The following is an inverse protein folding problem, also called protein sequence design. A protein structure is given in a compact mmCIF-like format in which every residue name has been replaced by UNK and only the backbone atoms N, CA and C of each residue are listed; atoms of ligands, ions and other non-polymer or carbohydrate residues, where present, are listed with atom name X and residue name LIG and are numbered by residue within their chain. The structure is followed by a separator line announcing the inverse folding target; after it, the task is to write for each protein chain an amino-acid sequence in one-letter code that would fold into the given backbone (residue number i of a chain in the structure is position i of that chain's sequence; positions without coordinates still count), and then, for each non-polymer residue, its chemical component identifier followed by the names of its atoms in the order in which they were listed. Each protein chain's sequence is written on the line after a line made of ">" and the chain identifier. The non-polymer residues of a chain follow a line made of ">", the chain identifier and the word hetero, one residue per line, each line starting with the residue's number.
data_IF_017030684741
#
_entry.id   IF_017030684741
#
_cell.length_a   1.000
_cell.length_b   1.000
_cell.length_c   1.000
_cell.angle_alpha   90.00
_cell.angle_beta   90.00
_cell.angle_gamma   90.00
#
_symmetry.space_group_name_H-M   'P 1'
#
loop_
_entity.id
_entity.type
_entity.pdbx_description
1 polymer ?
#
# COMPACT_ATOMS: atom_id res chain seq x y z
N UNK A 1 -16.95 1.34 -15.14
CA UNK A 1 -16.46 2.00 -14.22
C UNK A 1 -16.87 1.05 -12.48
N UNK A 2 -16.46 0.36 -11.72
CA UNK A 2 -16.55 -0.37 -10.37
C UNK A 2 -16.90 0.58 -9.08
N UNK A 3 -18.20 0.36 -8.97
CA UNK A 3 -18.02 1.14 -7.03
C UNK A 3 -18.29 0.13 -5.97
N UNK A 4 -17.28 0.61 -4.93
CA UNK A 4 -17.45 0.05 -3.57
C UNK A 4 -18.07 1.05 -2.82
N UNK A 5 -18.23 -0.08 -1.47
CA UNK A 5 -19.43 1.60 -0.55
C UNK A 5 -17.99 0.88 0.72
N UNK A 6 -17.58 1.49 1.44
CA UNK A 6 -16.92 1.44 2.70
C UNK A 6 -17.95 1.60 3.51
N UNK A 7 -18.14 0.72 4.51
CA UNK A 7 -19.37 1.38 5.73
C UNK A 7 -18.80 1.34 6.76
N UNK A 8 -18.04 0.87 7.24
CA UNK A 8 -16.99 1.40 8.72
C UNK A 8 -16.11 1.86 8.60
N UNK A 9 -15.67 2.33 10.04
CA UNK A 9 -15.99 3.32 10.76
C UNK A 9 -16.53 4.39 10.31
N UNK A 10 -16.13 4.84 8.94
CA UNK A 10 -17.04 6.13 8.57
C UNK A 10 -17.33 5.50 6.77
N UNK A 11 -18.39 5.77 6.71
CA UNK A 11 -18.70 6.03 5.29
C UNK A 11 -18.47 6.64 4.40
N UNK A 12 -17.55 5.76 3.15
CA UNK A 12 -17.10 6.73 1.67
C UNK A 12 -17.17 5.88 1.12
N UNK A 13 -17.34 5.90 -0.74
CA UNK A 13 -17.40 5.37 -1.85
C UNK A 13 -16.17 5.02 -2.26
N UNK A 14 -15.33 4.02 -2.94
CA UNK A 14 -14.66 4.02 -3.58
C UNK A 14 -15.07 3.63 -5.14
N UNK A 15 -14.79 4.10 -6.05
CA UNK A 15 -14.86 4.26 -7.86
C UNK A 15 -13.22 3.60 -8.07
N UNK A 16 -13.30 3.15 -9.24
CA UNK A 16 -12.45 2.15 -9.72
C UNK A 16 -12.83 2.05 -11.44
N UNK A 17 -11.97 3.03 -12.36
CA UNK A 17 -12.35 2.82 -13.34
C UNK A 17 -12.09 3.88 -14.19
N UNK A 18 -11.91 4.11 -15.48
CA UNK A 18 -12.42 5.38 -16.56
C UNK A 18 -13.67 6.57 -16.20
N UNK A 19 -13.24 7.72 -16.20
CA UNK A 19 -14.27 8.59 -15.84
C UNK A 19 -14.83 8.70 -14.93
N UNK A 20 -14.56 8.17 -13.94
CA UNK A 20 -14.55 8.59 -12.24
C UNK A 20 -14.50 9.67 -11.54
N UNK A 21 -14.15 10.83 -12.71
CA UNK A 21 -14.08 12.15 -11.79
C UNK A 21 -15.47 13.11 -12.41
N UNK A 22 -16.28 12.18 -12.95
CA UNK A 22 -17.54 12.42 -13.60
C UNK A 22 -18.39 12.34 -12.64
N UNK A 23 -18.25 11.53 -11.71
CA UNK A 23 -18.81 10.96 -10.07
C UNK A 23 -18.52 11.56 -8.84
N UNK A 24 -17.48 12.57 -8.98
CA UNK A 24 -16.84 13.00 -7.76
C UNK A 24 -18.57 14.15 -7.61
N UNK A 25 -18.73 14.14 -6.33
CA UNK A 25 -20.07 14.90 -6.15
C UNK A 25 -19.42 16.56 -5.82
N UNK A 26 -20.81 17.39 -6.27
CA UNK A 26 -20.04 18.42 -5.99
C UNK A 26 -19.42 18.99 -4.75
N UNK A 27 -18.38 20.02 -4.71
CA UNK A 27 -17.55 20.33 -2.93
C UNK A 27 -18.50 21.28 -2.43
N UNK A 28 -18.62 20.64 -1.12
CA UNK A 28 -19.15 21.99 0.13
C UNK A 28 -19.10 22.77 0.53
N UNK A 29 -17.60 23.03 -0.04
CA UNK A 29 -16.90 24.04 0.38
C UNK A 29 -15.60 24.74 -0.68
N UNK A 30 -15.36 25.53 0.06
CA UNK A 30 -13.54 25.82 -0.32
C UNK A 30 -12.88 24.38 -0.42
N UNK A 31 -12.22 24.71 -1.94
CA UNK A 31 -10.89 23.40 -1.71
C UNK A 31 -9.67 24.10 -2.10
N UNK A 32 -8.30 22.56 -1.82
CA UNK A 32 -7.05 22.99 -2.26
C UNK A 32 -6.55 21.76 -2.74
N UNK A 33 -5.65 21.52 -3.89
CA UNK A 33 -5.76 19.99 -4.17
C UNK A 33 -4.22 20.07 -4.42
N UNK A 34 -3.46 18.66 -3.84
CA UNK A 34 -2.32 18.82 -3.73
C UNK A 34 -1.87 17.57 -4.23
N UNK A 35 -0.72 17.56 -4.95
CA UNK A 35 -0.51 16.88 -6.26
C UNK A 35 0.98 16.61 -6.07
N UNK A 36 1.40 14.72 -6.96
CA UNK A 36 2.45 15.11 -7.10
C UNK A 36 2.97 15.41 -8.12
N UNK A 37 3.74 15.82 -8.75
CA UNK A 37 4.44 16.92 -9.79
C UNK A 37 4.90 15.69 -10.90
N UNK A 38 4.96 14.52 -10.58
CA UNK A 38 4.81 13.42 -12.28
C UNK A 38 3.84 13.44 -12.19
N UNK A 39 2.47 13.59 -11.86
CA UNK A 39 1.05 13.66 -12.55
C UNK A 39 0.60 14.80 -12.54
N UNK A 40 1.41 16.24 -12.66
CA UNK A 40 0.83 17.18 -12.63
C UNK A 40 -0.71 17.76 -13.93
N UNK A 41 -0.34 16.93 -15.10
CA UNK A 41 -1.37 17.06 -16.17
C UNK A 41 -3.21 16.48 -15.32
N UNK A 42 -2.53 15.55 -14.50
CA UNK A 42 -3.68 14.99 -14.47
C UNK A 42 -4.53 15.26 -13.31
N UNK A 43 -3.64 16.37 -12.42
CA UNK A 43 -4.02 17.04 -11.10
C UNK A 43 -4.84 18.56 -11.59
N UNK A 44 -3.84 19.10 -12.60
CA UNK A 44 -5.17 19.99 -13.46
C UNK A 44 -6.61 19.53 -14.11
N UNK A 45 -6.69 18.19 -14.55
CA UNK A 45 -7.05 17.50 -14.97
C UNK A 45 -8.65 17.89 -14.03
N UNK A 46 -8.43 16.93 -13.03
CA UNK A 46 -9.26 17.00 -11.55
C UNK A 46 -9.23 18.53 -10.66
N UNK A 47 -8.42 19.22 -10.75
CA UNK A 47 -8.71 21.12 -10.57
C UNK A 47 -9.96 21.16 -11.24
N UNK A 48 -9.93 21.30 -12.71
CA UNK A 48 -10.54 22.00 -13.56
C UNK A 48 -11.80 21.05 -13.48
N UNK A 49 -12.33 20.21 -13.57
CA UNK A 49 -13.24 19.30 -13.24
C UNK A 49 -13.89 19.52 -12.35
N UNK A 50 -13.61 19.69 -11.12
CA UNK A 50 -14.11 20.19 -9.66
C UNK A 50 -13.86 21.80 -9.06
N UNK A 51 -13.59 22.50 -9.96
CA UNK A 51 -13.33 24.11 -10.02
C UNK A 51 -12.53 24.37 -9.01
N UNK A 52 -11.40 23.71 -8.46
CA UNK A 52 -10.36 23.66 -7.77
C UNK A 52 -9.24 24.97 -8.17
N UNK A 53 -8.71 26.36 -7.36
CA UNK A 53 -7.95 27.09 -7.53
C UNK A 53 -6.56 26.94 -6.96
N UNK A 54 -6.80 26.61 -6.02
CA UNK A 54 -5.47 26.60 -5.05
C UNK A 54 -4.68 25.04 -4.95
N UNK A 55 -3.72 25.01 -5.78
CA UNK A 55 -2.77 23.91 -6.44
C UNK A 55 -1.48 24.35 -5.65
N UNK A 56 -1.11 22.69 -5.01
CA UNK A 56 0.26 22.77 -4.25
C UNK A 56 1.05 21.22 -4.80
N UNK A 57 1.75 21.53 -6.08
CA UNK A 57 3.11 20.67 -6.19
C UNK A 57 3.92 20.14 -5.61
N UNK A 58 3.78 18.83 -5.02
CA UNK A 58 5.19 18.38 -4.00
C UNK A 58 6.30 17.57 -4.82
N UNK A 59 7.21 16.91 -4.24
CA UNK A 59 8.14 16.44 -4.58
C UNK A 59 7.11 14.68 -4.80
N UNK A 60 7.33 14.04 -5.92
CA UNK A 60 7.22 12.51 -5.39
C UNK A 60 8.16 11.36 -4.86
N UNK A 61 7.56 10.45 -4.40
CA UNK A 61 8.36 9.36 -3.68
C UNK A 61 8.15 9.54 -2.35
N UNK A 62 8.53 8.97 -1.10
CA UNK A 62 9.04 9.10 0.20
C UNK A 62 9.59 10.54 0.42
N UNK A 63 10.20 11.18 -0.36
CA UNK A 63 10.75 12.51 0.05
C UNK A 63 9.72 13.13 0.01
N UNK A 64 8.36 13.41 -0.26
CA UNK A 64 7.22 13.60 0.17
C UNK A 64 6.81 13.98 1.29
N UNK A 65 7.02 12.53 2.13
CA UNK A 65 6.50 11.82 3.48
C UNK A 65 7.44 12.40 4.51
N UNK A 66 7.87 13.94 4.59
CA UNK A 66 8.93 14.40 5.70
C UNK A 66 8.30 15.01 6.57
N UNK A 67 8.56 15.38 8.04
CA UNK A 67 8.07 16.74 8.26
C UNK A 67 8.06 17.77 8.07
N UNK A 68 9.19 18.18 7.20
CA UNK A 68 9.50 19.57 6.72
C UNK A 68 8.39 19.73 5.45
N UNK A 69 7.84 18.98 4.65
CA UNK A 69 7.08 19.00 3.87
C UNK A 69 5.86 19.13 4.16
N UNK A 70 5.21 18.27 5.40
CA UNK A 70 4.19 18.48 6.20
C UNK A 70 3.61 19.55 6.80
N UNK A 71 4.90 20.43 7.43
CA UNK A 71 5.05 21.72 7.77
C UNK A 71 4.64 22.78 6.54
N UNK A 72 5.38 22.78 5.53
CA UNK A 72 5.07 23.68 4.24
C UNK A 72 3.95 23.48 3.75
N UNK A 73 2.94 22.20 4.09
CA UNK A 73 1.64 22.28 3.36
C UNK A 73 0.84 22.82 4.27
N UNK A 74 0.92 22.87 5.68
CA UNK A 74 0.33 23.24 6.66
C UNK A 74 0.10 24.49 6.76
N UNK A 75 1.47 25.66 6.18
CA UNK A 75 1.74 26.85 6.27
C UNK A 75 1.09 27.13 5.27
N UNK A 76 0.92 26.75 4.06
CA UNK A 76 0.10 26.89 2.64
C UNK A 76 -1.13 26.73 2.98
N UNK A 77 -1.73 25.77 3.82
CA UNK A 77 -3.50 26.25 3.37
C UNK A 77 -3.88 27.28 4.78
N UNK A 78 -3.29 27.61 5.45
CA UNK A 78 -2.83 29.07 6.04
C UNK A 78 -3.14 30.17 5.55
N UNK A 79 -2.17 30.16 4.70
CA UNK A 79 -2.27 31.65 3.49
C UNK A 79 -3.02 31.36 2.97
N UNK A 80 -3.54 30.51 2.28
CA UNK A 80 -4.39 30.31 1.78
C UNK A 80 -6.25 30.42 2.14
N UNK A 81 -6.08 30.74 3.53
CA UNK A 81 -7.16 30.97 4.23
C UNK A 81 -8.17 30.01 4.40
N UNK A 82 -7.93 28.89 3.61
CA UNK A 82 -8.65 27.50 3.87
C UNK A 82 -9.79 27.25 5.04
N UNK A 83 -11.15 27.35 5.39
CA UNK A 83 -11.88 27.14 6.32
C UNK A 83 -11.88 25.85 6.97
N UNK A 84 -12.23 25.52 8.05
CA UNK A 84 -12.76 24.34 8.19
C UNK A 84 -13.56 23.48 7.51
N UNK A 85 -14.53 24.08 6.97
CA UNK A 85 -15.53 23.75 6.14
C UNK A 85 -15.03 23.22 4.35
N UNK A 86 -13.54 23.26 4.53
CA UNK A 86 -12.71 23.36 3.08
C UNK A 86 -12.50 21.71 3.00
N UNK A 87 -12.20 21.25 1.95
CA UNK A 87 -12.13 19.92 1.39
C UNK A 87 -10.16 19.45 0.77
N UNK A 88 -9.60 19.13 1.29
CA UNK A 88 -8.53 18.65 0.69
C UNK A 88 -8.26 17.67 -0.21
N UNK A 89 -7.91 17.91 -1.94
CA UNK A 89 -7.80 16.71 -2.64
C UNK A 89 -6.49 16.23 -2.65
N UNK A 90 -6.08 15.01 -3.23
CA UNK A 90 -4.68 15.17 -2.89
C UNK A 90 -4.79 13.56 -4.09
N UNK A 91 -3.76 14.13 -4.86
CA UNK A 91 -3.68 13.45 -6.39
C UNK A 91 -2.17 12.86 -6.38
N UNK A 92 -2.15 11.63 -6.24
CA UNK A 92 -0.77 10.83 -6.34
C UNK A 92 -0.84 9.47 -6.03
N UNK A 93 0.69 9.24 -5.82
CA UNK A 93 1.22 7.98 -5.53
C UNK A 93 0.40 7.84 -4.28
N UNK A 94 1.22 6.54 -3.11
CA UNK A 94 0.85 6.36 -1.62
C UNK A 94 1.90 7.16 -1.04
N UNK A 95 2.71 7.38 -1.05
CA UNK A 95 3.39 8.34 -0.28
C UNK A 95 2.48 9.82 0.10
N UNK A 96 1.98 10.13 -1.00
CA UNK A 96 0.97 11.35 -1.63
C UNK A 96 -0.22 11.62 -0.55
N UNK A 97 -0.86 10.20 -0.62
CA UNK A 97 -2.34 10.19 -0.10
C UNK A 97 -2.19 9.95 2.01
N UNK A 98 -1.14 9.75 1.92
CA UNK A 98 -0.73 9.26 3.52
C UNK A 98 -0.22 10.56 3.91
N UNK A 99 0.34 11.36 3.18
CA UNK A 99 0.85 12.94 3.34
C UNK A 99 -0.38 13.66 3.53
N UNK A 100 -1.31 13.53 2.53
CA UNK A 100 -2.59 14.53 2.42
C UNK A 100 -3.71 13.98 3.26
N UNK A 101 -3.59 12.94 3.53
CA UNK A 101 -4.81 12.28 4.55
C UNK A 101 -4.06 12.99 6.38
N UNK A 102 -3.34 13.03 6.52
CA UNK A 102 -2.12 13.07 7.48
C UNK A 102 -2.30 14.72 7.60
N UNK A 103 -2.58 15.63 6.64
CA UNK A 103 -2.49 16.83 6.99
C UNK A 103 -4.05 17.49 7.07
N UNK A 104 -4.92 16.51 6.40
CA UNK A 104 -5.95 16.44 6.42
C UNK A 104 -6.50 16.34 7.43
N UNK A 105 -6.12 15.57 8.64
CA UNK A 105 -6.61 14.90 9.88
C UNK A 105 -5.91 16.57 10.78
N UNK A 106 -5.22 16.85 10.35
CA UNK A 106 -4.37 17.78 11.57
C UNK A 106 -5.00 19.24 11.18
N UNK A 107 -4.29 19.57 10.42
CA UNK A 107 -5.11 20.88 9.83
C UNK A 107 -6.32 21.76 10.29
N UNK A 108 -6.61 22.70 10.92
CA UNK A 108 -7.76 23.34 11.96
C UNK A 108 -8.19 21.78 13.13
N UNK A 109 -7.72 20.80 13.03
CA UNK A 109 -8.32 19.37 14.06
C UNK A 109 -9.37 18.50 13.19
N UNK A 110 -8.88 18.69 11.73
CA UNK A 110 -9.61 18.28 10.76
C UNK A 110 -10.48 18.88 9.67
N UNK A 111 -10.07 18.16 8.73
CA UNK A 111 -10.78 18.58 7.28
C UNK A 111 -11.17 17.30 6.62
N UNK A 112 -12.38 17.53 5.91
CA UNK A 112 -12.31 16.73 4.74
C UNK A 112 -11.11 16.57 3.79
N UNK A 113 -11.15 14.78 3.43
CA UNK A 113 -10.41 15.00 1.77
C UNK A 113 -11.15 14.10 1.07
N UNK A 114 -10.97 14.20 -0.12
CA UNK A 114 -10.77 13.26 -1.34
C UNK A 114 -9.46 12.43 -1.74
N UNK A 115 -8.92 11.46 -2.02
CA UNK A 115 -8.02 10.82 -2.71
C UNK A 115 -8.46 10.38 -3.82
N UNK A 116 -7.38 10.68 -4.91
CA UNK A 116 -7.19 10.34 -6.43
C UNK A 116 -5.93 9.25 -6.58
N UNK A 117 -6.24 8.41 -6.11
CA UNK A 117 -4.99 7.64 -6.22
C UNK A 117 -4.38 7.50 -7.86
N UNK A 118 -3.24 7.51 -8.45
CA UNK A 118 -2.20 7.62 -9.67
C UNK A 118 -1.11 6.11 -9.70
N UNK A 119 -1.20 5.68 -8.52
CA UNK A 119 -0.13 4.41 -9.01
C UNK A 119 -1.22 2.70 -7.84
N UNK A 120 -1.12 2.15 -8.61
CA UNK A 120 -1.58 0.29 -8.47
C UNK A 120 -1.66 0.12 -6.89
N UNK A 121 0.06 0.58 -6.33
CA UNK A 121 -0.03 0.56 -5.22
C UNK A 121 -1.09 1.50 -3.84
N UNK A 122 -1.23 2.70 -4.40
CA UNK A 122 -2.03 4.02 -3.99
C UNK A 122 -3.01 2.91 -4.11
N UNK A 123 -4.23 2.66 -4.85
CA UNK A 123 -5.47 2.30 -5.62
C UNK A 123 -5.56 0.86 -4.23
N UNK A 124 -4.97 -0.12 -4.69
CA UNK A 124 -5.03 -1.13 -3.75
C UNK A 124 -4.82 -1.54 -2.25
N UNK A 125 -3.94 -0.15 -1.81
CA UNK A 125 -3.71 -0.43 -0.49
C UNK A 125 -3.42 1.58 0.38
N UNK A 126 -2.64 2.00 0.14
CA UNK A 126 -2.42 3.22 0.50
C UNK A 126 -3.69 4.02 0.71
N UNK A 127 -4.86 4.14 0.07
CA UNK A 127 -5.88 4.95 -0.36
C UNK A 127 -7.11 4.38 0.96
N UNK A 128 -6.94 3.37 0.55
CA UNK A 128 -7.80 2.57 1.91
C UNK A 128 -7.33 2.53 3.33
N UNK A 129 -8.53 2.45 3.91
CA UNK A 129 -8.56 2.26 5.68
C UNK A 129 -7.98 3.19 6.46
N UNK A 130 -7.80 4.56 5.96
CA UNK A 130 -7.62 5.57 6.45
C UNK A 130 -6.48 5.62 7.39
N UNK A 131 -5.36 4.95 7.58
CA UNK A 131 -4.23 5.20 7.98
C UNK A 131 -3.50 6.13 6.96
N UNK A 132 -2.80 7.07 7.62
CA UNK A 132 -2.36 8.58 6.93
C UNK A 132 -1.01 8.81 7.86
N UNK A 133 0.18 9.40 7.78
CA UNK A 133 1.06 9.74 8.11
C UNK A 133 2.15 9.98 7.19
N UNK A 134 3.39 10.76 7.94
CA UNK A 134 4.56 11.11 7.58
C UNK A 134 5.62 9.90 8.51
N UNK A 135 6.98 10.61 7.68
CA UNK A 135 8.34 9.58 8.05
C UNK A 135 8.91 10.47 8.97
N UNK A 136 10.03 10.16 9.90
CA UNK A 136 10.61 10.89 10.67
C UNK A 136 12.24 10.15 10.24
N UNK A 137 13.44 11.09 10.68
CA UNK A 137 14.35 10.00 10.33
C UNK A 137 14.99 8.29 11.07
N UNK A 138 14.31 8.59 12.66
CA UNK A 138 14.29 7.72 13.65
C UNK A 138 13.48 6.09 12.49
N UNK A 139 12.27 6.31 11.93
CA UNK A 139 11.69 5.57 10.83
C UNK A 139 10.63 6.29 9.93
N UNK A 140 10.18 5.09 8.95
CA UNK A 140 8.92 4.78 8.47
C UNK A 140 7.61 5.02 9.10
N UNK A 141 6.46 5.79 8.77
CA UNK A 141 4.95 5.99 9.72
C UNK A 141 5.19 6.07 11.04
N UNK A 142 6.31 6.80 11.70
CA UNK A 142 6.28 7.26 12.91
C UNK A 142 5.36 8.00 13.35
N UNK A 143 4.92 8.59 12.59
CA UNK A 143 3.48 9.65 12.67
C UNK A 143 2.59 9.49 12.18
N UNK A 144 1.49 9.77 12.54
CA UNK A 144 0.28 9.69 11.81
C UNK A 144 -0.85 9.72 12.44
N UNK A 145 -1.74 9.47 11.41
CA UNK A 145 -3.38 9.47 12.04
C UNK A 145 -4.07 8.15 11.33
N UNK A 146 -5.61 7.55 12.12
CA UNK A 146 -6.63 7.10 11.33
C UNK A 146 -7.43 8.05 11.05
N UNK A 147 -7.64 8.40 9.70
CA UNK A 147 -8.01 9.93 9.16
C UNK A 147 -8.79 9.12 7.63
N UNK A 148 -10.46 9.24 7.38
CA UNK A 148 -11.13 8.43 6.37
C UNK A 148 -10.85 9.37 5.35
N UNK A 149 -11.23 9.31 4.20
CA UNK A 149 -11.66 9.99 2.93
C UNK A 149 -12.49 10.30 2.97
N UNK A 150 -13.18 11.11 2.16
CA UNK A 150 -14.66 11.04 2.06
C UNK A 150 -15.11 10.29 0.95
N UNK A 151 -13.94 10.29 -0.27
CA UNK A 151 -14.68 9.37 -1.56
C UNK A 151 -12.76 9.14 -1.99
N UNK A 152 -12.54 7.76 -2.53
CA UNK A 152 -11.80 8.01 -3.41
C UNK A 152 -11.76 7.35 -5.05
N UNK A 153 -11.38 8.13 -5.95
CA UNK A 153 -11.57 7.90 -7.06
C UNK A 153 -10.65 7.77 -8.13
N UNK A 154 -9.99 5.84 -8.30
CA UNK A 154 -8.95 5.60 -8.75
C UNK A 154 -9.31 5.61 -10.73
N UNK A 155 -9.04 6.99 -10.86
CA UNK A 155 -8.89 6.94 -12.40
C UNK A 155 -7.91 6.24 -13.25
N UNK A 156 -8.18 5.10 -13.90
CA UNK A 156 -7.48 4.03 -14.40
C UNK A 156 -6.57 4.67 -15.40
N UNK A 157 -7.02 5.56 -16.14
CA UNK A 157 -6.31 6.41 -17.51
C UNK A 157 -4.80 6.76 -16.96
N UNK A 158 -4.82 7.35 -15.48
CA UNK A 158 -3.99 8.16 -14.82
C UNK A 158 -2.31 6.62 -14.64
N UNK A 159 -3.16 5.17 -14.61
CA UNK A 159 -2.00 4.40 -15.03
C UNK A 159 -1.23 4.17 -16.29
N UNK A 160 -1.84 4.27 -17.26
CA UNK A 160 -1.25 4.31 -18.43
C UNK A 160 -0.16 5.02 -18.88
N UNK A 161 0.02 5.80 -18.07
CA UNK A 161 1.74 6.65 -17.53
C UNK A 161 2.57 6.17 -16.42
N UNK A 162 2.23 5.10 -16.06
CA UNK A 162 2.92 4.88 -15.01
C UNK A 162 3.94 3.68 -15.09
N UNK A 163 5.02 3.67 -14.99
CA UNK A 163 6.29 2.97 -15.18
C UNK A 163 5.83 1.59 -15.15
N UNK A 164 6.50 0.52 -15.83
CA UNK A 164 6.09 -0.88 -15.62
C UNK A 164 6.63 -1.73 -14.09
N UNK A 165 7.41 -0.44 -13.89
CA UNK A 165 7.84 -1.61 -12.58
C UNK A 165 7.14 -1.20 -11.29
N UNK A 166 6.74 -0.07 -11.43
CA UNK A 166 5.73 0.85 -10.40
C UNK A 166 4.58 0.04 -10.70
N UNK A 167 3.91 0.19 -11.71
CA UNK A 167 2.48 -0.88 -11.87
C UNK A 167 2.62 -1.88 -11.42
N UNK A 168 4.00 -2.86 -11.53
CA UNK A 168 3.83 -4.29 -11.10
C UNK A 168 4.29 -4.37 -9.18
N UNK A 169 4.53 -3.00 -8.56
CA UNK A 169 4.11 -3.33 -7.26
C UNK A 169 2.79 -3.44 -6.79
N UNK A 170 1.88 -2.66 -7.34
CA UNK A 170 0.76 -2.65 -6.18
C UNK A 170 -0.06 -4.41 -7.28
N UNK A 171 0.40 -4.98 -7.87
CA UNK A 171 0.33 -6.42 -8.32
C UNK A 171 0.54 -6.98 -7.72
N UNK A 172 1.41 -7.02 -6.62
CA UNK A 172 1.95 -7.96 -5.88
C UNK A 172 0.81 -8.05 -4.28
N UNK A 173 0.70 -6.75 -4.17
CA UNK A 173 -0.63 -6.53 -3.21
C UNK A 173 -2.20 -6.96 -3.59
N UNK A 174 -2.40 -7.37 -4.90
CA UNK A 174 -3.36 -7.65 -5.20
C UNK A 174 -3.40 -9.74 -5.35
N UNK A 175 -2.06 -9.73 -5.34
CA UNK A 175 -1.31 -11.24 -5.00
C UNK A 175 -1.63 -11.69 -4.06
N UNK A 176 -1.16 -10.56 -2.78
CA UNK A 176 -1.27 -11.08 -1.36
C UNK A 176 -2.51 -11.10 -1.07
N UNK A 177 -3.42 -9.69 -1.38
CA UNK A 177 -5.33 -10.10 -1.18
C UNK A 177 -5.70 -10.91 -1.88
N UNK A 178 -5.34 -11.92 -2.81
CA UNK A 178 -6.00 -13.47 -3.02
C UNK A 178 -5.02 -14.35 -2.28
N UNK A 179 -4.21 -14.63 -1.85
CA UNK A 179 -3.95 -15.39 -0.69
C UNK A 179 -4.95 -15.42 0.51
N UNK A 180 -4.99 -13.92 0.64
CA UNK A 180 -5.73 -13.55 1.97
C UNK A 180 -7.10 -13.90 1.64
N UNK A 181 -7.42 -13.88 0.79
CA UNK A 181 -9.20 -13.98 0.59
C UNK A 181 -9.57 -15.56 -0.19
N UNK A 182 -8.75 -16.19 -0.57
CA UNK A 182 -8.81 -16.94 -1.33
C UNK A 182 -9.27 -17.05 -2.45
N UNK A 183 -9.17 -16.10 -3.27
CA UNK A 183 -9.31 -16.04 -4.16
C UNK A 183 -8.29 -15.65 -5.80
N UNK A 184 -8.62 -17.23 -6.08
CA UNK A 184 -8.03 -17.18 -7.53
C UNK A 184 -7.06 -16.47 -8.43
N UNK A 185 -8.85 -15.17 -8.49
CA UNK A 185 -8.43 -14.50 -10.00
C UNK A 185 -7.45 -13.49 -9.68
N UNK A 186 -6.69 -12.91 -8.18
CA UNK A 186 -6.07 -12.15 -7.75
C UNK A 186 -4.85 -12.66 -7.85
N UNK A 187 -4.74 -13.95 -8.09
CA UNK A 187 -3.03 -14.62 -8.37
C UNK A 187 -2.66 -15.04 -9.60
N UNK A 188 -3.27 -14.22 -10.45
CA UNK A 188 -3.06 -14.81 -12.03
C UNK A 188 -2.88 -13.16 -12.63
N UNK A 189 -1.84 -12.57 -12.54
CA UNK A 189 -1.02 -11.19 -12.58
C UNK A 189 -0.25 -11.39 -14.01
N UNK A 190 0.14 -11.90 -14.06
CA UNK A 190 1.52 -12.27 -15.32
C UNK A 190 0.81 -11.94 -16.59
N UNK A 191 -0.19 -11.60 -16.77
CA UNK A 191 -0.64 -11.04 -18.17
C UNK A 191 -1.39 -9.71 -18.12
N UNK A 192 -0.95 -9.07 -16.60
CA UNK A 192 -2.00 -7.78 -17.08
C UNK A 192 -0.49 -6.43 -16.84
N UNK A 193 -1.49 -5.93 -17.90
CA UNK A 193 -0.67 -4.43 -18.25
C UNK A 193 -1.39 -3.29 -18.08
N UNK A 194 -1.11 -1.96 -18.16
CA UNK A 194 -2.03 -0.84 -18.07
C UNK A 194 -2.98 -0.59 -18.51
N UNK A 195 -2.89 -1.55 -19.88
CA UNK A 195 -3.47 -1.64 -20.97
C UNK A 195 -4.60 -2.88 -21.19
N UNK A 196 -4.56 -3.48 -20.00
CA UNK A 196 -5.22 -4.78 -19.99
C UNK A 196 -6.97 -4.56 -19.91
N UNK A 197 -7.83 -4.68 -20.37
CA UNK A 197 -9.23 -4.73 -20.48
C UNK A 197 -9.82 -5.20 -19.18
N UNK A 198 -9.19 -5.89 -18.21
CA UNK A 198 -9.92 -6.84 -17.66
C UNK A 198 -9.10 -5.84 -16.00
N UNK A 199 -8.66 -5.01 -16.24
CA UNK A 199 -7.87 -3.66 -15.06
C UNK A 199 -9.28 -3.44 -13.95
N UNK A 200 -10.08 -3.08 -14.98
CA UNK A 200 -11.05 -2.12 -13.88
C UNK A 200 -11.77 -3.33 -12.76
N UNK A 201 -12.40 -4.45 -13.38
CA UNK A 201 -13.01 -5.74 -12.63
C UNK A 201 -11.80 -5.72 -11.89
N UNK A 202 -10.29 -6.30 -12.05
CA UNK A 202 -9.21 -6.81 -11.08
C UNK A 202 -9.03 -6.32 -9.98
N UNK A 203 -8.53 -4.64 -10.00
CA UNK A 203 -8.53 -3.66 -9.05
C UNK A 203 -9.57 -3.12 -8.03
N UNK A 204 -11.04 -3.34 -8.68
CA UNK A 204 -12.09 -3.15 -7.87
C UNK A 204 -12.44 -4.76 -6.70
N UNK A 205 -11.52 -5.95 -7.15
CA UNK A 205 -11.95 -7.27 -7.07
C UNK A 205 -10.84 -7.07 -5.68
N UNK A 206 -9.55 -6.51 -6.00
CA UNK A 206 -8.50 -6.48 -5.23
C UNK A 206 -8.83 -5.56 -4.19
N UNK A 207 -9.34 -4.14 -4.44
CA UNK A 207 -9.96 -3.13 -3.37
C UNK A 207 -10.80 -4.22 -2.61
N UNK A 208 -11.59 -4.59 -2.54
CA UNK A 208 -13.12 -5.79 -2.05
C UNK A 208 -12.05 -6.17 -1.10
N UNK A 209 -11.43 -6.73 -0.94
CA UNK A 209 -10.82 -7.54 -0.29
C UNK A 209 -9.86 -6.79 1.16
N UNK A 210 -9.31 -5.63 0.64
CA UNK A 210 -8.85 -4.69 1.63
C UNK A 210 -10.03 -3.94 2.65
N UNK A 211 -10.99 -3.72 1.63
CA UNK A 211 -12.21 -3.00 2.60
C UNK A 211 -12.75 -3.87 3.58
N UNK A 212 -13.04 -5.17 3.16
CA UNK A 212 -13.67 -6.25 4.03
C UNK A 212 -12.48 -6.50 5.28
N UNK A 213 -11.33 -6.39 4.81
CA UNK A 213 -10.56 -6.78 6.29
C UNK A 213 -10.84 -5.36 7.01
N UNK A 214 -10.29 -4.00 6.60
CA UNK A 214 -10.36 -3.10 7.33
C UNK A 214 -11.75 -3.10 7.70
N UNK A 215 -12.86 -2.74 7.25
CA UNK A 215 -14.27 -2.83 8.08
C UNK A 215 -14.56 -3.64 9.21
N UNK A 216 -13.78 -4.84 9.06
CA UNK A 216 -14.00 -5.71 10.61
C UNK A 216 -13.08 -5.33 11.60
N UNK A 217 -11.84 -4.46 11.20
CA UNK A 217 -10.79 -4.45 12.41
C UNK A 217 -10.25 -2.88 11.77
N UNK A 218 -10.76 -1.70 12.00
CA UNK A 218 -10.64 -0.59 11.69
C UNK A 218 -9.45 -0.36 11.89
N UNK A 219 -8.94 -0.60 13.42
CA UNK A 219 -7.97 0.24 14.47
C UNK A 219 -6.79 -1.31 14.30
N UNK A 220 -7.03 -1.86 13.37
CA UNK A 220 -5.60 -2.95 13.52
C UNK A 220 -5.47 -3.41 14.94
N UNK A 221 -6.61 -4.05 15.55
CA UNK A 221 -6.24 -4.16 16.89
C UNK A 221 -5.74 -6.28 16.51
N UNK A 222 -6.69 -6.76 15.92
CA UNK A 222 -6.28 -8.42 15.42
C UNK A 222 -6.27 -8.54 13.78
N UNK A 223 -7.88 -9.23 13.18
CA UNK A 223 -7.72 -9.37 11.68
C UNK A 223 -7.05 -8.53 10.86
N UNK A 224 -6.71 -6.92 10.53
CA UNK A 224 -6.45 -6.47 9.83
C UNK A 224 -4.78 -6.79 9.75
N UNK A 225 -4.24 -7.54 11.14
CA UNK A 225 -2.89 -7.86 10.82
C UNK A 225 -2.60 -8.78 9.81
N UNK A 226 -3.53 -9.34 9.03
CA UNK A 226 -3.29 -10.30 7.69
C UNK A 226 -3.09 -10.14 6.75
N UNK A 227 -3.36 -7.83 6.23
CA UNK A 227 -2.60 -7.86 5.34
C UNK A 227 -1.40 -7.33 5.73
N UNK A 228 -0.39 -7.97 6.50
CA UNK A 228 1.24 -7.81 6.87
C UNK A 228 1.25 -9.20 6.19
N UNK A 229 1.04 -10.05 5.61
CA UNK A 229 1.04 -11.26 4.60
C UNK A 229 2.47 -11.02 4.05
N UNK A 230 3.93 -11.48 3.81
CA UNK A 230 5.20 -11.45 3.79
C UNK A 230 5.71 -9.71 4.09
N UNK A 231 5.20 -9.24 4.99
CA UNK A 231 5.49 -7.69 5.05
C UNK A 231 6.63 -8.07 6.37
N UNK A 232 6.34 -8.62 7.07
CA UNK A 232 7.87 -8.81 8.36
C UNK A 232 9.03 -9.05 7.33
N UNK A 233 8.97 -10.11 6.81
CA UNK A 233 10.34 -9.77 6.05
C UNK A 233 10.98 -8.84 5.39
N UNK A 234 9.46 -8.38 4.40
CA UNK A 234 9.83 -7.72 2.98
C UNK A 234 10.43 -6.09 3.90
N UNK A 235 9.81 -5.88 5.15
CA UNK A 235 10.09 -4.57 5.85
C UNK A 235 11.96 -4.97 6.40
N UNK A 236 12.35 -5.91 6.87
CA UNK A 236 13.30 -5.83 6.89
C UNK A 236 14.35 -6.32 6.38
N UNK A 237 13.78 -6.48 4.82
CA UNK A 237 14.67 -6.39 3.68
C UNK A 237 14.55 -5.01 2.66
N UNK A 238 13.59 -4.35 2.72
CA UNK A 238 13.60 -2.68 2.48
C UNK A 238 14.89 -2.28 3.71
N UNK A 239 14.80 -2.19 4.83
CA UNK A 239 15.81 -1.39 5.51
C UNK A 239 17.11 -1.91 5.30
N UNK A 240 17.46 -3.83 5.11
CA UNK A 240 18.78 -3.82 5.30
C UNK A 240 19.56 -2.82 3.60
N UNK A 241 18.63 -3.43 2.89
CA UNK A 241 19.23 -2.18 1.13
C UNK A 241 18.68 -0.76 1.71
N UNK A 242 18.79 -0.59 2.61
CA UNK A 242 18.34 1.50 3.12
C UNK A 242 17.55 1.77 1.50
N UNK A 243 16.61 0.76 1.74
CA UNK A 243 15.20 1.13 1.02
C UNK A 243 15.48 1.28 -0.97
N UNK A 244 16.41 0.39 -0.99
CA UNK A 244 17.02 0.63 -2.51
C UNK A 244 16.03 -0.67 -3.42
N UNK A 245 15.28 -1.68 -2.46
CA UNK A 245 14.50 -2.44 -3.04
C UNK A 245 13.00 -1.24 -2.93
N UNK A 246 12.67 -1.29 -3.92
CA UNK A 246 11.12 -1.48 -4.05
C UNK A 246 10.15 -1.93 -3.31
N UNK A 247 9.10 -1.51 -2.81
CA UNK A 247 8.31 -2.24 -1.84
C UNK A 247 7.35 -3.30 -1.86
N UNK A 248 6.83 -3.44 -3.34
CA UNK A 248 6.16 -4.31 -3.96
C UNK A 248 7.34 -5.77 -3.82
N UNK A 249 8.39 -5.28 -4.47
CA UNK A 249 9.54 -6.50 -4.67
C UNK A 249 10.00 -7.33 -3.57
N UNK A 250 10.42 -6.30 -2.42
CA UNK A 250 10.52 -6.80 -0.44
C UNK A 250 8.96 -7.53 -0.57
N UNK A 251 8.08 -7.34 -0.58
CA UNK A 251 6.70 -7.69 -0.24
C UNK A 251 6.84 -9.37 -1.19
N UNK A 252 7.45 -9.54 -2.63
CA UNK A 252 7.26 -10.44 -3.43
C UNK A 252 8.23 -11.53 -2.51
N UNK A 253 9.50 -11.23 -1.72
CA UNK A 253 10.50 -11.86 -1.41
C UNK A 253 9.67 -12.49 -0.15
N UNK A 254 9.43 -11.49 0.85
CA UNK A 254 8.39 -11.96 2.03
C UNK A 254 7.54 -13.31 1.76
N UNK A 255 6.74 -12.57 0.69
CA UNK A 255 5.47 -14.10 0.35
C UNK A 255 6.25 -15.38 0.14
N UNK A 256 7.35 -15.41 -0.63
CA UNK A 256 7.70 -16.67 -0.80
C UNK A 256 8.24 -17.28 0.89
N UNK A 257 9.42 -16.57 1.71
CA UNK A 257 9.16 -16.55 2.96
C UNK A 257 8.20 -17.25 3.77
N UNK A 258 7.04 -16.56 3.25
CA UNK A 258 5.29 -16.57 3.96
C UNK A 258 5.02 -18.07 3.80
N UNK A 259 5.37 -18.54 2.74
CA UNK A 259 4.90 -19.48 1.68
C UNK A 259 5.62 -20.85 2.44
N UNK A 260 7.05 -20.60 2.50
CA UNK A 260 8.05 -21.57 2.67
C UNK A 260 7.60 -22.14 4.62
N UNK A 261 7.09 -21.24 5.64
CA UNK A 261 6.92 -21.24 6.78
C UNK A 261 5.67 -21.93 6.56
N UNK A 262 3.93 -21.36 5.53
CA UNK A 262 3.32 -22.52 5.85
C UNK A 262 3.50 -23.43 5.33
N UNK A 263 4.17 -24.35 4.49
CA UNK A 263 4.63 -25.69 3.93
C UNK A 263 5.00 -26.43 5.36
N UNK A 264 6.11 -25.70 6.22
CA UNK A 264 6.71 -26.09 7.36
C UNK A 264 5.31 -26.50 8.36
N UNK A 265 4.82 -25.89 8.64
CA UNK A 265 3.43 -25.89 9.38
C UNK A 265 2.61 -26.92 9.09
N UNK A 266 2.44 -27.52 8.08
CA UNK A 266 1.90 -28.48 7.53
C UNK A 266 0.54 -27.85 6.18
N UNK A 267 0.89 -26.72 5.70
CA UNK A 267 -0.18 -25.65 5.22
C UNK A 267 -0.14 -26.78 3.58
N UNK A 268 -0.62 -26.03 2.54
CA UNK A 268 -0.82 -26.70 1.56
C UNK A 268 0.59 -25.63 0.58
N UNK A 269 1.07 -26.46 -0.50
CA UNK A 269 2.01 -25.61 -1.44
C UNK A 269 2.09 -24.90 -2.19
N UNK A 270 2.16 -23.30 -1.50
CA UNK A 270 1.67 -22.08 -2.15
C UNK A 270 3.32 -21.85 -3.25
N UNK A 271 4.40 -22.16 -3.19
CA UNK A 271 5.32 -22.16 -3.59
C UNK A 271 5.19 -21.73 -5.16
N UNK A 272 4.59 -22.77 -5.91
CA UNK A 272 4.50 -22.78 -7.28
C UNK A 272 3.70 -21.65 -7.83
N UNK A 273 2.56 -20.70 -7.06
CA UNK A 273 2.33 -19.11 -7.69
C UNK A 273 3.42 -18.46 -7.40
N UNK A 274 3.64 -17.88 -5.91
CA UNK A 274 5.07 -17.34 -5.26
C UNK A 274 5.85 -17.48 -6.43
N UNK A 275 6.92 -18.24 -6.97
CA UNK A 275 7.58 -18.24 -7.65
C UNK A 275 6.93 -17.96 -9.16
N UNK A 276 6.26 -18.33 -9.56
CA UNK A 276 5.85 -17.71 -10.78
C UNK A 276 5.71 -16.09 -11.01
N UNK A 277 4.89 -15.74 -9.65
CA UNK A 277 5.27 -13.92 -9.56
C UNK A 277 6.59 -13.60 -9.13
N UNK A 278 7.48 -14.38 -8.65
CA UNK A 278 8.95 -13.80 -8.84
C UNK A 278 9.46 -13.35 -9.89
N UNK A 279 9.45 -15.17 -10.90
CA UNK A 279 9.58 -14.87 -11.94
C UNK A 279 9.25 -13.73 -12.69
N UNK A 280 7.81 -13.86 -12.72
CA UNK A 280 7.00 -12.20 -13.74
C UNK A 280 7.28 -11.40 -13.03
N UNK A 281 7.47 -10.59 -12.51
CA UNK A 281 8.40 -8.80 -11.18
C UNK A 281 9.95 -9.13 -11.70
N UNK A 282 10.58 -10.55 -11.72
CA UNK A 282 12.21 -10.17 -12.12
C UNK A 282 12.50 -8.94 -10.95
N UNK A 283 12.68 -9.40 -9.37
CA UNK A 283 13.15 -7.68 -8.98
C UNK A 283 14.73 -8.28 -8.90
N UNK A 284 15.13 -7.48 -8.60
CA UNK A 284 16.78 -6.71 -8.53
C UNK A 284 17.29 -8.00 -7.67
N UNK A 285 18.28 -8.83 -7.62
CA UNK A 285 18.62 -10.50 -7.20
C UNK A 285 19.64 -9.27 -5.96
N UNK A 286 18.89 -10.21 -4.54
CA UNK A 286 19.86 -9.94 -3.58
C UNK A 286 21.24 -9.88 -3.61
N UNK A 287 21.84 -9.50 -2.38
CA UNK A 287 23.06 -9.74 -1.46
C UNK A 287 23.22 -10.58 -1.13
N UNK A 288 24.43 -11.44 -0.48
CA UNK A 288 24.47 -12.85 0.26
C UNK A 288 23.76 -12.32 1.55
N UNK A 289 23.12 -12.55 1.79
CA UNK A 289 22.65 -12.27 3.19
C UNK A 289 22.19 -13.41 3.91
N UNK A 290 23.09 -13.16 5.81
CA UNK A 290 22.60 -14.12 6.87
C UNK A 290 21.02 -13.85 7.33
N UNK A 291 20.55 -14.85 8.12
CA UNK A 291 19.75 -14.50 8.59
C UNK A 291 19.87 -13.37 10.34
N UNK A 292 20.85 -13.57 10.30
CA UNK A 292 21.63 -12.33 11.49
C UNK A 292 21.55 -10.74 10.77
N UNK A 293 21.31 -10.91 9.86
CA UNK A 293 21.57 -9.71 8.99
C UNK A 293 20.06 -9.15 9.36
N UNK A 294 19.40 -9.68 9.17
CA UNK A 294 18.00 -9.20 9.41
C UNK A 294 17.34 -9.43 10.80
N UNK A 295 17.74 -9.84 12.01
CA UNK A 295 17.40 -9.72 13.31
C UNK A 295 17.06 -8.27 13.80
N UNK A 296 18.24 -7.24 13.88
CA UNK A 296 17.83 -6.03 13.86
C UNK A 296 16.42 -5.18 13.93
N UNK A 297 16.06 -5.36 12.41
CA UNK A 297 14.94 -5.08 11.90
C UNK A 297 13.84 -5.80 12.26
N UNK A 298 13.99 -7.55 12.31
CA UNK A 298 12.55 -7.93 12.97
C UNK A 298 12.35 -7.55 14.20
N UNK A 299 13.72 -7.57 14.81
CA UNK A 299 13.39 -6.95 16.21
C UNK A 299 13.05 -5.52 16.79
N UNK A 300 12.96 -4.81 15.73
CA UNK A 300 12.45 -3.30 15.79
C UNK A 300 10.58 -3.31 15.84
N UNK A 301 9.90 -4.06 15.53
CA UNK A 301 9.07 -4.54 15.76
C UNK A 301 8.25 -4.97 16.62
N UNK A 302 8.97 -5.72 17.11
CA UNK A 302 8.76 -6.78 18.25
C UNK A 302 8.94 -5.37 19.46
N UNK A 303 10.14 -4.49 19.41
CA UNK A 303 9.84 -3.45 20.31
C UNK A 303 8.52 -1.99 20.24
N UNK A 304 7.70 -1.99 19.21
CA UNK A 304 6.69 -1.02 18.56
C UNK A 304 5.99 -1.71 19.65
N UNK A 305 5.78 -3.27 19.68
CA UNK A 305 4.34 -3.79 20.66
C UNK A 305 4.81 -4.77 21.42
N UNK A 306 4.47 -4.09 22.78
CA UNK A 306 5.40 -5.13 23.89
C UNK A 306 4.63 -6.64 24.09
N UNK A 307 4.56 -7.56 22.91
CA UNK A 307 4.71 -8.66 22.75
C UNK A 307 5.35 -9.05 21.44
N UNK A 308 5.66 -10.46 21.66
CA UNK A 308 6.55 -11.53 20.93
C UNK A 308 6.30 -11.46 19.04
N UNK A 309 6.62 -11.07 18.32
CA UNK A 309 7.19 -10.91 17.47
C UNK A 309 5.92 -12.05 16.18
N UNK A 310 4.88 -11.67 16.05
CA UNK A 310 3.81 -12.50 15.21
C UNK A 310 4.21 -12.49 13.59
N UNK A 311 3.88 -14.00 13.14
CA UNK A 311 4.04 -13.88 11.63
C UNK A 311 2.52 -13.96 11.03
N UNK A 312 2.31 -13.85 10.05
CA UNK A 312 1.32 -14.15 9.06
C UNK A 312 1.51 -14.96 8.13
N UNK A 313 1.15 -16.46 8.31
CA UNK A 313 1.81 -17.46 7.37
C UNK A 313 0.43 -18.02 7.25
N UNK A 314 0.37 -18.15 5.54
CA UNK A 314 -0.55 -18.99 4.88
C UNK A 314 -0.68 -20.32 4.89
N UNK A 315 -1.64 -20.93 5.20
CA UNK A 315 -1.84 -22.52 5.15
C UNK A 315 -2.22 -22.89 4.15
N UNK A 316 -3.22 -22.14 3.57
CA UNK A 316 -3.96 -22.65 2.02
C UNK A 316 -4.30 -21.06 1.73
N UNK A 317 -4.50 -21.02 0.51
CA UNK A 317 -5.47 -19.83 -0.01
C UNK A 317 -6.58 -19.09 0.82
N UNK A 318 -6.87 -17.89 1.29
CA UNK A 318 -8.09 -18.12 2.51
C UNK A 318 -8.22 -18.34 3.74
N UNK A 319 -6.87 -19.40 4.31
CA UNK A 319 -6.79 -19.98 5.11
C UNK A 319 -5.36 -19.55 5.80
N UNK A 320 -5.18 -18.54 6.85
CA UNK A 320 -4.14 -18.06 7.38
C UNK A 320 -3.51 -17.77 8.90
N UNK A 321 -3.11 -18.11 9.47
CA UNK A 321 -2.52 -18.07 10.86
C UNK A 321 -1.85 -16.95 11.43
N UNK A 322 -2.01 -16.07 12.50
CA UNK A 322 -1.33 -15.28 13.10
C UNK A 322 -0.37 -15.34 14.02
N UNK A 323 0.24 -16.33 14.28
CA UNK A 323 1.09 -16.47 15.88
C UNK A 323 2.68 -15.86 15.40
N UNK A 324 3.28 -16.39 16.99
CA UNK A 324 5.00 -16.20 17.21
C UNK A 324 5.44 -17.55 16.71
N UNK A 325 6.45 -17.77 16.32
CA UNK A 325 7.18 -19.14 15.52
C UNK A 325 8.38 -19.15 16.44
N UNK A 326 8.93 -20.05 16.69
CA UNK A 326 10.04 -20.92 16.88
C UNK A 326 11.50 -19.91 16.22
N UNK A 327 11.88 -19.78 16.91
CA UNK A 327 13.48 -19.27 16.11
C UNK A 327 13.95 -20.36 15.23
N UNK A 328 13.98 -21.38 15.74
CA UNK A 328 14.24 -22.31 14.70
C UNK A 328 14.14 -22.52 13.54
N UNK A 329 12.68 -22.62 13.46
CA UNK A 329 11.94 -22.66 12.70
C UNK A 329 12.33 -21.51 11.36
N UNK A 330 12.13 -20.65 12.23
CA UNK A 330 12.29 -19.27 11.28
C UNK A 330 13.75 -19.29 10.42
N UNK A 331 14.95 -20.05 11.08
CA UNK A 331 16.25 -20.06 10.44
C UNK A 331 15.88 -21.49 9.38
N UNK A 332 15.12 -22.05 9.50
CA UNK A 332 14.87 -23.57 8.96
C UNK A 332 14.27 -23.12 7.39
N UNK A 333 13.37 -22.19 7.69
CA UNK A 333 12.56 -21.55 6.54
C UNK A 333 12.92 -20.84 6.07
N UNK A 334 14.26 -19.57 6.56
CA UNK A 334 15.44 -18.74 5.83
C UNK A 334 16.35 -19.34 5.11
N UNK A 335 16.82 -21.00 5.60
CA UNK A 335 18.17 -21.58 5.22
C UNK A 335 17.35 -21.77 3.40
N UNK A 336 16.06 -22.25 3.87
CA UNK A 336 15.11 -23.14 2.28
C UNK A 336 14.72 -21.60 1.39
N UNK A 337 14.45 -20.73 2.25
CA UNK A 337 14.38 -19.46 1.38
C UNK A 337 15.32 -19.28 0.54
N UNK A 338 16.47 -19.02 1.04
CA UNK A 338 17.97 -19.11 0.33
C UNK A 338 18.64 -19.55 -1.13
N UNK A 339 18.08 -21.13 -0.77
CA UNK A 339 18.03 -22.25 -1.48
C UNK A 339 17.18 -21.62 -2.71
N UNK A 340 15.94 -21.61 -2.45
CA UNK A 340 14.95 -21.07 -3.66
C UNK A 340 15.24 -20.07 -4.14
N UNK A 341 15.59 -19.26 -3.59
CA UNK A 341 16.20 -18.11 -4.22
C UNK A 341 17.24 -18.01 -5.66
N UNK A 342 18.35 -18.41 -4.70
CA UNK A 342 19.75 -19.12 -6.00
C UNK A 342 19.28 -19.94 -6.75
N UNK A 343 18.09 -20.81 -6.75
CA UNK A 343 17.18 -21.75 -7.78
C UNK A 343 16.54 -20.56 -8.63
N UNK A 344 15.96 -19.50 -8.58
CA UNK A 344 15.56 -18.77 -9.13
C UNK A 344 16.74 -17.83 -9.75
N UNK A 345 17.67 -17.44 -9.33
CA UNK A 345 18.89 -16.78 -10.06
C UNK A 345 18.71 -15.45 -9.04
N UNK A 346 17.92 -15.27 -8.05
CA UNK A 346 17.17 -14.08 -7.32
C UNK A 346 17.97 -13.75 -6.17
N UNK A 347 19.31 -14.62 -5.79
CA UNK A 347 20.40 -14.64 -4.49
C UNK A 347 21.72 -14.06 -5.44
N UNK A 348 22.55 -13.37 -5.64
CA UNK A 348 23.88 -13.52 -5.47
C UNK A 348 24.58 -14.23 -4.83
#
# INVERSE_FOLDING_TARGET
>A
MQRLEVREPVPYPILVGEGVLKEVPPLAGPAALLFDRRVEGFAQEVAKALGVRHLLGLPGGEAAKSLEVYGKVLSWLAEKGLPRNATLLVVGGGTLTDLGGFVAATYLRGVAYLAFPTTTLAIVDASVGGKTGINLPEGKNLVGAFHFPQGVYAELRALKTLPLPTFKEGLVEAFKHGLIAGDEALLKVEDLTPQSPRLEAFWARAVAVKVRVTEEDPLEKGKRRLLNLGHTLGHALEAQTRHALPHGMAVAYGLLYAALLGRALGGEDLLPPVRRLLLWLSPPPLPPLAFEDLLPYLLRDKKKVSESLHWVVPLAPGRLVVRPLPEGLLREAFAAWREELKGLGLLR
#
